data_IF_961616964199
#
_entry.id   IF_961616964199
#
_cell.length_a   1.000
_cell.length_b   1.000
_cell.length_c   1.000
_cell.angle_alpha   90.00
_cell.angle_beta   90.00
_cell.angle_gamma   90.00
#
_symmetry.space_group_name_H-M   'P 1'
#
loop_
_entity.id
_entity.type
_entity.pdbx_description
1 polymer ?
#
# COMPACT_ATOMS: atom_id res chain seq x y z
N UNK A 1 -9.61 45.60 18.03
CA UNK A 1 -8.85 44.03 18.33
C UNK A 1 -9.85 43.51 17.93
N UNK A 2 -9.43 42.52 16.87
CA UNK A 2 -10.17 41.12 16.69
C UNK A 2 -9.25 40.17 17.12
N UNK A 3 -9.79 39.60 17.93
CA UNK A 3 -9.50 38.27 18.78
C UNK A 3 -9.91 37.43 17.76
N UNK A 4 -8.68 36.68 16.61
CA UNK A 4 -9.09 35.33 16.03
C UNK A 4 -8.74 34.32 16.93
N UNK A 5 -10.08 33.75 17.39
CA UNK A 5 -10.49 32.26 17.73
C UNK A 5 -9.32 31.22 16.90
N UNK A 6 -8.18 30.98 17.38
CA UNK A 6 -7.68 29.68 17.15
C UNK A 6 -8.26 28.46 17.10
N UNK A 7 -9.01 28.35 16.25
CA UNK A 7 -9.43 26.86 16.12
C UNK A 7 -8.32 25.87 15.75
N UNK A 8 -8.16 25.20 16.61
CA UNK A 8 -7.17 24.18 16.29
C UNK A 8 -8.10 23.06 15.21
N UNK A 9 -7.81 22.59 14.54
CA UNK A 9 -8.46 21.48 13.50
C UNK A 9 -7.30 20.28 13.72
N UNK A 10 -7.36 19.64 15.00
CA UNK A 10 -7.14 18.44 15.45
C UNK A 10 -8.28 17.81 13.86
N UNK A 11 -7.13 17.50 12.80
CA UNK A 11 -6.78 16.55 12.27
C UNK A 11 -6.78 14.84 12.82
N UNK A 12 -7.86 15.20 13.00
CA UNK A 12 -8.24 13.16 13.75
C UNK A 12 -7.93 12.09 12.85
N UNK A 13 -6.56 12.15 12.12
CA UNK A 13 -6.14 11.15 11.11
C UNK A 13 -6.80 9.90 11.55
N UNK A 14 -7.68 9.40 10.70
CA UNK A 14 -8.76 8.05 10.45
C UNK A 14 -7.48 7.04 10.10
N UNK A 15 -7.16 6.38 11.25
CA UNK A 15 -6.17 5.28 11.31
C UNK A 15 -6.56 4.13 9.95
N UNK A 16 -7.90 4.03 9.63
CA UNK A 16 -7.96 3.29 8.43
C UNK A 16 -8.27 3.78 7.36
N UNK A 17 -7.95 5.20 7.08
CA UNK A 17 -7.94 6.01 5.84
C UNK A 17 -6.16 6.12 5.70
N UNK A 18 -5.38 5.97 6.67
CA UNK A 18 -4.47 6.28 6.95
C UNK A 18 -3.41 5.06 6.46
N UNK A 19 -3.90 3.62 6.95
CA UNK A 19 -3.35 2.58 6.46
C UNK A 19 -3.57 2.51 5.25
N UNK A 20 -4.65 2.68 4.36
CA UNK A 20 -4.96 2.72 3.16
C UNK A 20 -4.34 3.17 2.05
N UNK A 21 -3.98 4.89 2.83
CA UNK A 21 -3.08 5.38 1.98
C UNK A 21 -1.97 5.04 1.67
N UNK A 22 -1.39 4.77 3.41
CA UNK A 22 0.28 4.55 2.77
C UNK A 22 0.52 3.47 2.28
N UNK A 23 -0.19 2.29 2.16
CA UNK A 23 -0.40 1.44 1.15
C UNK A 23 -0.15 1.78 -0.18
N UNK A 24 -1.08 2.18 -0.65
CA UNK A 24 -1.19 3.01 -1.95
C UNK A 24 0.23 4.23 -2.06
N UNK A 25 0.19 4.78 -0.96
CA UNK A 25 2.05 5.52 -1.60
C UNK A 25 3.08 4.85 -1.63
N UNK A 26 3.67 3.42 -0.56
CA UNK A 26 4.28 2.91 -0.69
C UNK A 26 4.45 2.02 -2.26
N UNK A 27 3.19 1.65 -2.37
CA UNK A 27 2.81 0.67 -4.15
C UNK A 27 3.30 1.58 -5.36
N UNK A 28 3.14 2.89 -5.25
CA UNK A 28 3.60 4.10 -6.15
C UNK A 28 4.99 4.32 -5.92
N UNK A 29 5.52 4.62 -5.26
CA UNK A 29 6.58 4.69 -4.57
C UNK A 29 7.52 3.31 -5.14
N UNK A 30 7.41 2.03 -4.82
CA UNK A 30 8.01 0.90 -5.66
C UNK A 30 7.53 0.43 -7.22
N UNK A 31 6.49 1.24 -7.91
CA UNK A 31 6.34 1.56 -9.16
C UNK A 31 7.61 2.65 -9.97
N UNK A 32 8.08 3.71 -9.16
CA UNK A 32 8.78 4.80 -9.23
C UNK A 32 9.89 3.80 -9.36
N UNK A 33 10.30 3.29 -8.14
CA UNK A 33 11.73 2.76 -8.60
C UNK A 33 11.90 1.76 -9.31
N UNK A 34 10.79 1.17 -10.00
CA UNK A 34 11.03 0.15 -10.86
C UNK A 34 11.27 0.49 -12.41
N UNK A 35 10.47 1.75 -12.39
CA UNK A 35 10.50 2.52 -13.48
C UNK A 35 11.95 2.90 -13.87
N UNK A 36 12.39 3.69 -12.68
CA UNK A 36 13.91 3.98 -12.62
C UNK A 36 14.96 2.88 -12.99
N UNK A 37 14.45 1.71 -12.16
CA UNK A 37 15.55 0.89 -12.45
C UNK A 37 15.35 -0.14 -13.87
N UNK A 38 14.50 0.34 -14.95
CA UNK A 38 14.57 -0.25 -16.28
C UNK A 38 15.17 1.04 -17.13
N UNK A 39 15.31 2.10 -16.50
CA UNK A 39 16.49 3.22 -17.04
C UNK A 39 18.00 3.32 -16.89
N UNK A 40 18.06 3.23 -15.76
CA UNK A 40 19.28 3.41 -15.15
C UNK A 40 20.26 2.39 -14.29
N UNK A 41 19.11 1.09 -14.01
CA UNK A 41 19.99 -0.04 -13.66
C UNK A 41 20.36 0.11 -11.96
N UNK A 42 19.01 0.33 -11.03
CA UNK A 42 19.17 0.04 -9.69
C UNK A 42 20.28 -0.53 -8.96
N UNK A 43 20.41 -0.85 -8.14
CA UNK A 43 20.48 -1.97 -6.84
C UNK A 43 19.29 -2.81 -6.63
N UNK A 44 19.90 -3.95 -7.28
CA UNK A 44 18.36 -5.10 -6.28
C UNK A 44 17.96 -5.13 -5.41
N UNK A 45 19.01 -4.71 -3.99
CA UNK A 45 18.66 -4.82 -2.34
C UNK A 45 17.98 -3.64 -2.35
N UNK A 46 17.94 -2.17 -3.08
CA UNK A 46 16.87 -1.49 -3.03
C UNK A 46 15.20 -1.59 -3.42
N UNK A 47 15.32 -2.43 -4.66
CA UNK A 47 14.04 -2.94 -4.95
C UNK A 47 13.31 -3.94 -4.03
N UNK A 48 14.01 -4.90 -3.40
CA UNK A 48 13.66 -5.72 -2.24
C UNK A 48 13.19 -5.09 -1.31
N UNK A 49 14.28 -3.66 -0.80
CA UNK A 49 13.45 -3.33 0.72
C UNK A 49 12.24 -2.60 0.59
N UNK A 50 12.04 -1.62 -0.51
CA UNK A 50 11.05 -1.44 -1.22
C UNK A 50 9.80 -1.92 -1.22
N UNK A 51 10.32 -3.23 -1.62
CA UNK A 51 8.97 -4.29 -1.83
C UNK A 51 8.96 -4.35 -0.15
N UNK A 52 9.49 -4.63 0.65
CA UNK A 52 9.37 -5.14 2.20
C UNK A 52 8.46 -4.40 2.63
N UNK A 53 9.04 -2.74 2.30
CA UNK A 53 8.19 -1.63 3.10
C UNK A 53 6.49 -1.92 2.23
N UNK A 54 6.08 -2.45 1.07
CA UNK A 54 4.78 -2.04 0.98
C UNK A 54 4.11 -3.72 1.41
N UNK A 55 5.05 -4.81 1.82
CA UNK A 55 4.66 -5.65 2.42
C UNK A 55 3.85 -5.54 4.15
N UNK A 56 5.15 -4.82 4.71
CA UNK A 56 5.20 -4.00 6.05
C UNK A 56 3.45 -3.60 5.66
N UNK A 57 3.19 -2.42 5.05
CA UNK A 57 2.33 -1.88 4.66
C UNK A 57 0.82 -2.35 4.52
N UNK A 58 0.74 -3.75 4.16
CA UNK A 58 -0.27 -4.60 3.80
C UNK A 58 -0.65 -5.22 5.37
N UNK A 59 0.91 -5.62 5.72
CA UNK A 59 0.57 -6.57 7.16
C UNK A 59 -0.31 -5.65 8.32
N UNK A 60 0.34 -4.64 8.16
CA UNK A 60 -0.22 -3.21 9.24
C UNK A 60 -2.01 -2.52 8.83
N UNK A 61 -2.35 -3.00 7.72
CA UNK A 61 -3.59 -3.03 7.15
C UNK A 61 -4.42 -4.12 7.44
N UNK A 62 -3.74 -5.30 7.13
CA UNK A 62 -4.25 -6.72 7.85
C UNK A 62 -4.98 -6.70 8.93
N UNK A 63 -3.79 -6.68 10.13
CA UNK A 63 -4.04 -6.45 11.45
C UNK A 63 -5.16 -5.43 11.96
N UNK A 64 -5.06 -4.34 11.16
CA UNK A 64 -6.19 -3.38 11.35
C UNK A 64 -7.78 -3.79 10.83
N UNK A 65 -7.30 -4.87 9.86
CA UNK A 65 -8.97 -5.19 9.36
C UNK A 65 -9.17 -6.86 10.83
N UNK A 66 -8.42 -7.44 10.80
CA UNK A 66 -8.17 -8.30 12.00
C UNK A 66 -8.91 -7.76 13.57
N UNK A 67 -7.97 -7.04 13.97
CA UNK A 67 -8.42 -6.11 15.02
C UNK A 67 -9.97 -5.63 14.99
N UNK A 68 -10.77 -5.31 13.79
CA UNK A 68 -12.03 -4.89 13.67
C UNK A 68 -11.79 -3.53 13.36
N UNK A 69 -10.73 -2.59 13.67
CA UNK A 69 -10.60 -0.77 13.95
C UNK A 69 -10.30 -0.55 11.91
N UNK A 70 -10.56 -1.53 10.99
CA UNK A 70 -10.66 -1.25 9.86
C UNK A 70 -11.74 -2.23 8.94
N UNK A 71 -12.53 -1.64 8.12
CA UNK A 71 -13.29 -2.61 7.21
C UNK A 71 -12.76 -2.27 5.89
N UNK A 72 -13.14 -3.37 5.18
CA UNK A 72 -12.63 -3.05 3.39
C UNK A 72 -13.63 -3.93 2.81
N UNK A 73 -13.83 -3.08 1.84
CA UNK A 73 -15.20 -3.64 0.84
C UNK A 73 -15.16 -5.53 0.20
N UNK A 74 -14.16 -5.55 -0.08
CA UNK A 74 -13.96 -6.81 -0.49
C UNK A 74 -12.28 -7.70 -0.19
N UNK A 75 -12.61 -8.24 1.06
CA UNK A 75 -11.77 -9.19 2.36
C UNK A 75 -11.32 -10.04 1.16
N UNK A 76 -12.06 -10.67 0.43
CA UNK A 76 -11.34 -12.06 -0.18
C UNK A 76 -9.92 -11.59 -1.10
N UNK A 77 -10.16 -10.24 -1.86
CA UNK A 77 -9.21 -10.24 -2.48
C UNK A 77 -8.20 -9.30 -1.57
N UNK A 78 -8.02 -8.61 -0.13
CA UNK A 78 -7.23 -7.97 0.48
C UNK A 78 -6.39 -9.74 0.57
N UNK A 79 -6.77 -10.20 1.11
CA UNK A 79 -6.20 -11.67 1.14
C UNK A 79 -5.47 -12.29 -0.05
N UNK A 80 -5.83 -12.19 -1.06
CA UNK A 80 -5.60 -12.62 -2.27
C UNK A 80 -3.99 -11.87 -2.41
N UNK A 81 -4.22 -10.26 -2.33
CA UNK A 81 -3.08 -9.64 -2.47
C UNK A 81 -1.65 -9.97 -1.35
N UNK A 82 -2.16 -10.44 -0.08
CA UNK A 82 -1.13 -10.69 0.76
C UNK A 82 -1.04 -11.98 0.42
N UNK A 83 -1.62 -12.60 0.53
CA UNK A 83 -0.71 -14.34 -0.15
C UNK A 83 -0.41 -15.05 -1.43
N UNK A 84 -1.10 -13.77 -2.08
CA UNK A 84 -0.54 -14.37 -3.92
C UNK A 84 0.28 -13.06 -4.42
N UNK A 85 -0.59 -12.01 -4.23
CA UNK A 85 0.40 -11.09 -5.48
C UNK A 85 1.50 -10.34 -4.56
N UNK A 86 1.99 -9.96 -3.74
CA UNK A 86 2.87 -9.62 -2.90
C UNK A 86 4.04 -10.81 -3.33
N UNK A 87 4.00 -11.93 -2.42
CA UNK A 87 4.95 -13.10 -2.37
C UNK A 87 5.24 -12.79 -4.22
N UNK A 88 4.23 -12.84 -5.28
CA UNK A 88 4.56 -13.22 -6.64
C UNK A 88 5.57 -11.55 -7.47
N UNK A 89 5.15 -10.72 -6.70
CA UNK A 89 6.28 -9.48 -7.15
C UNK A 89 7.62 -9.68 -6.68
N UNK A 90 7.35 -10.40 -5.18
CA UNK A 90 9.02 -10.19 -4.89
C UNK A 90 9.73 -11.62 -5.50
N UNK A 91 9.07 -12.53 -5.84
CA UNK A 91 9.54 -13.44 -6.63
C UNK A 91 10.28 -13.03 -8.08
N UNK A 92 9.67 -12.18 -8.67
CA UNK A 92 9.69 -11.46 -9.78
C UNK A 92 11.15 -10.35 -9.49
N UNK A 93 11.34 -9.82 -8.42
CA UNK A 93 12.61 -9.14 -8.04
C UNK A 93 13.73 -9.81 -8.03
N UNK A 94 12.67 -11.00 -7.13
CA UNK A 94 14.40 -11.88 -7.27
C UNK A 94 14.54 -12.78 -8.54
N UNK A 95 14.32 -12.61 -9.04
CA UNK A 95 14.59 -13.13 -10.63
C UNK A 95 16.17 -13.08 -11.34
N UNK A 96 16.87 -13.41 -12.06
CA UNK A 96 18.02 -13.20 -12.67
C UNK A 96 17.73 -11.79 -13.58
N UNK A 97 16.91 -11.55 -14.35
CA UNK A 97 16.28 -10.75 -15.12
C UNK A 97 15.25 -10.82 -14.84
N UNK A 98 14.83 -9.30 -14.37
CA UNK A 98 14.02 -8.31 -13.77
C UNK A 98 13.14 -8.07 -15.27
N UNK A 99 11.50 -8.86 -14.91
CA UNK A 99 10.61 -8.28 -16.64
C UNK A 99 9.91 -7.33 -15.80
N UNK A 100 10.75 -5.60 -15.78
CA UNK A 100 10.22 -4.68 -15.03
C UNK A 100 8.40 -4.23 -15.70
N UNK A 101 8.28 -4.79 -16.68
CA UNK A 101 7.09 -4.45 -17.72
C UNK A 101 5.98 -5.21 -17.23
N UNK A 102 6.13 -6.68 -16.66
CA UNK A 102 5.09 -7.27 -15.99
C UNK A 102 4.98 -6.70 -14.25
N UNK A 103 5.75 -6.84 -13.67
CA UNK A 103 6.05 -5.90 -12.26
C UNK A 103 5.30 -4.38 -12.77
N UNK A 104 5.75 -3.58 -13.05
CA UNK A 104 4.97 -2.17 -13.51
C UNK A 104 3.23 -2.53 -13.43
N UNK A 105 3.16 -3.20 -14.40
CA UNK A 105 1.71 -3.92 -14.45
C UNK A 105 1.20 -4.43 -13.32
N UNK A 106 1.54 -5.27 -12.12
CA UNK A 106 0.95 -5.67 -11.43
C UNK A 106 1.17 -4.56 -10.28
N UNK A 107 2.11 -3.81 -10.12
CA UNK A 107 1.76 -2.99 -8.87
C UNK A 107 0.98 -1.74 -9.53
N UNK A 108 0.47 -1.59 -11.10
CA UNK A 108 -0.72 -0.62 -11.10
C UNK A 108 -1.62 -1.27 -10.43
N UNK A 109 -2.31 -2.48 -11.31
CA UNK A 109 -3.13 -3.36 -10.72
C UNK A 109 -3.47 -2.99 -9.25
N UNK A 110 -2.33 -3.38 -8.46
CA UNK A 110 -2.51 -3.42 -7.21
C UNK A 110 -3.41 -2.41 -6.66
N UNK A 111 -2.51 -0.95 -6.97
CA UNK A 111 -2.74 0.30 -6.88
C UNK A 111 -4.14 0.23 -7.03
N UNK A 112 -4.69 0.21 -8.17
CA UNK A 112 -6.13 0.26 -8.75
C UNK A 112 -7.13 -0.26 -8.02
N UNK A 113 -6.33 -2.19 -7.66
CA UNK A 113 -7.95 -2.60 -6.81
C UNK A 113 -7.93 -2.08 -5.40
N UNK A 114 -6.48 -1.61 -4.86
CA UNK A 114 -7.09 -0.67 -3.49
C UNK A 114 -8.04 0.62 -3.62
N UNK A 115 -7.75 1.09 -5.23
CA UNK A 115 -8.33 2.27 -4.96
C UNK A 115 -10.01 2.24 -5.30
N UNK A 116 -10.15 0.84 -5.93
CA UNK A 116 -11.47 0.83 -6.37
C UNK A 116 -12.42 -0.06 -6.21
N UNK A 117 -11.98 -1.23 -5.86
CA UNK A 117 -12.44 -2.62 -4.82
C UNK A 117 -11.97 -2.82 -3.79
N UNK A 118 -10.78 -2.46 -3.24
CA UNK A 118 -10.74 -3.16 -1.76
C UNK A 118 -11.08 -1.82 -0.64
N UNK A 119 -10.60 -0.81 -1.03
CA UNK A 119 -11.24 0.56 -0.21
C UNK A 119 -10.94 0.51 1.28
N UNK A 120 -10.13 0.14 2.10
CA UNK A 120 -9.80 0.34 3.22
C UNK A 120 -10.66 1.73 3.90
N UNK A 121 -11.38 1.72 4.98
CA UNK A 121 -12.16 2.88 5.81
C UNK A 121 -12.07 2.48 7.53
N UNK A 122 -11.89 3.52 8.07
CA UNK A 122 -12.43 3.34 9.55
C UNK A 122 -13.61 2.64 9.87
N UNK A 123 -13.21 1.69 10.69
CA UNK A 123 -14.41 0.90 11.22
C UNK A 123 -14.96 2.06 12.26
N UNK A 124 -16.10 2.09 12.13
CA UNK A 124 -17.34 3.12 12.66
C UNK A 124 -18.14 2.18 14.04
N UNK A 125 -17.92 1.09 14.09
CA UNK A 125 -18.33 0.42 15.08
C UNK A 125 -17.65 0.55 16.49
N UNK A 126 -17.74 1.81 17.05
CA UNK A 126 -17.78 2.32 18.49
C UNK A 126 -18.52 1.34 19.37
N UNK A 127 -18.34 0.49 20.04
CA UNK A 127 -18.94 -0.24 21.07
C UNK A 127 -19.29 0.60 22.34
#
# INVERSE_FOLDING_TARGET
MYQRRSEEVQCMSNPGENLGTRFLSETKSMTGLVLEDAGSSLDRNLLLKQHEVVVEALEELWTGVEKGDVEVDCLPLLRTVRSISCPDISRKLRSPEIDHAKIIRELRLLANTFTYVIKPKSSRYTL
#
